data_IF_980536104406
#
_entry.id   IF_980536104406
#
_cell.length_a   1.000
_cell.length_b   1.000
_cell.length_c   1.000
_cell.angle_alpha   90.00
_cell.angle_beta   90.00
_cell.angle_gamma   90.00
#
_symmetry.space_group_name_H-M   'P 1'
#
loop_
_entity.id
_entity.type
_entity.pdbx_description
1 polymer ?
#
# COMPACT_ATOMS: atom_id res chain seq x y z
N UNK A 1 98.46 -25.07 13.07
CA UNK A 1 97.16 -26.10 13.22
C UNK A 1 96.52 -26.10 11.69
N UNK A 2 96.17 -26.84 11.23
CA UNK A 2 95.05 -27.22 10.66
C UNK A 2 95.42 -26.53 9.02
N UNK A 3 94.68 -27.89 8.08
CA UNK A 3 94.21 -28.89 8.24
C UNK A 3 94.13 -29.97 6.72
N UNK A 4 94.32 -30.93 6.82
CA UNK A 4 94.98 -32.18 5.81
C UNK A 4 93.42 -32.44 4.98
N UNK A 5 93.78 -33.21 3.18
CA UNK A 5 92.54 -34.04 2.86
C UNK A 5 92.06 -32.82 1.80
N UNK A 6 92.74 -32.39 0.75
CA UNK A 6 92.18 -31.94 -0.62
C UNK A 6 92.84 -33.49 -1.61
N UNK A 7 92.01 -34.57 -1.84
CA UNK A 7 91.64 -35.44 -2.68
C UNK A 7 90.83 -36.81 -2.30
N UNK A 8 89.81 -36.39 -2.84
CA UNK A 8 89.14 -37.83 -3.43
C UNK A 8 87.64 -37.50 -4.09
N UNK A 9 87.81 -37.81 -5.47
CA UNK A 9 86.60 -37.44 -6.44
C UNK A 9 85.35 -38.22 -6.05
N UNK A 10 84.29 -37.78 -6.28
CA UNK A 10 82.60 -38.42 -6.27
C UNK A 10 82.05 -37.71 -7.10
N UNK A 11 81.38 -38.77 -8.19
CA UNK A 11 80.56 -38.34 -9.31
C UNK A 11 79.35 -37.56 -9.14
N UNK A 12 78.91 -37.21 -10.21
CA UNK A 12 77.40 -36.18 -10.44
C UNK A 12 76.57 -36.96 -10.15
N UNK A 13 75.94 -36.83 -8.95
CA UNK A 13 74.52 -37.70 -8.82
C UNK A 13 73.35 -36.82 -9.51
N UNK A 14 72.28 -37.44 -10.23
CA UNK A 14 70.94 -37.32 -10.73
C UNK A 14 70.07 -36.97 -9.50
N UNK A 15 69.40 -35.77 -9.14
CA UNK A 15 68.10 -36.12 -8.19
C UNK A 15 66.54 -36.58 -8.57
N UNK A 16 66.93 -38.10 -8.82
CA UNK A 16 65.47 -38.65 -9.57
C UNK A 16 64.62 -38.36 -7.84
N UNK A 17 63.81 -37.22 -8.17
CA UNK A 17 62.48 -36.90 -7.32
C UNK A 17 61.21 -38.00 -7.63
N UNK A 18 60.89 -39.03 -6.46
CA UNK A 18 59.73 -39.61 -6.65
C UNK A 18 58.84 -38.75 -5.90
N UNK A 19 57.95 -38.04 -6.58
CA UNK A 19 56.99 -37.14 -5.70
C UNK A 19 55.76 -37.59 -6.70
N UNK A 20 55.03 -38.35 -5.78
CA UNK A 20 53.68 -38.91 -6.48
C UNK A 20 52.89 -39.05 -5.20
N UNK A 21 52.41 -37.65 -4.61
CA UNK A 21 51.07 -38.17 -3.75
C UNK A 21 49.89 -38.80 -4.50
N UNK A 22 49.74 -39.71 -4.01
CA UNK A 22 48.73 -40.76 -4.49
C UNK A 22 47.30 -40.00 -4.56
N UNK A 23 46.69 -38.77 -5.64
CA UNK A 23 45.95 -37.52 -4.96
C UNK A 23 44.51 -38.20 -5.18
N UNK A 24 44.02 -39.33 -4.15
CA UNK A 24 42.85 -40.11 -3.77
C UNK A 24 41.65 -39.29 -3.99
N UNK A 25 41.53 -38.14 -4.78
CA UNK A 25 40.33 -37.59 -5.35
C UNK A 25 40.23 -37.80 -6.55
N UNK A 26 41.02 -38.35 -7.06
CA UNK A 26 40.99 -39.15 -8.71
C UNK A 26 40.64 -40.55 -8.78
N UNK A 27 40.57 -41.40 -7.53
CA UNK A 27 40.40 -42.95 -7.69
C UNK A 27 38.37 -42.59 -7.05
N UNK A 28 37.54 -41.49 -7.03
CA UNK A 28 36.21 -41.33 -6.76
C UNK A 28 35.65 -41.41 -7.99
N UNK A 29 34.94 -42.91 -8.27
CA UNK A 29 34.06 -42.51 -9.53
C UNK A 29 32.86 -41.93 -10.24
N UNK A 30 32.69 -41.14 -9.40
CA UNK A 30 31.59 -40.14 -9.87
C UNK A 30 31.95 -39.31 -10.85
N UNK A 31 31.68 -39.12 -12.04
CA UNK A 31 32.17 -38.37 -12.82
C UNK A 31 32.01 -36.87 -13.09
N UNK A 32 32.89 -36.14 -13.41
CA UNK A 32 32.92 -34.92 -13.11
C UNK A 32 31.74 -33.78 -13.32
N UNK A 33 30.98 -34.17 -14.52
CA UNK A 33 29.55 -33.38 -14.66
C UNK A 33 28.09 -33.73 -13.40
N UNK A 34 28.34 -35.38 -12.69
CA UNK A 34 27.76 -35.19 -11.61
C UNK A 34 27.91 -35.23 -10.41
N UNK A 35 28.96 -34.70 -10.16
CA UNK A 35 29.93 -33.60 -9.22
C UNK A 35 29.46 -31.92 -9.05
N UNK A 36 29.41 -31.83 -10.49
CA UNK A 36 29.00 -30.50 -10.53
C UNK A 36 27.54 -30.17 -10.37
N UNK A 37 27.02 -31.19 -11.17
CA UNK A 37 25.36 -31.45 -10.91
C UNK A 37 24.76 -31.17 -9.47
N UNK A 38 25.25 -32.24 -8.63
CA UNK A 38 25.53 -32.52 -6.78
C UNK A 38 25.86 -31.05 -5.80
N UNK A 39 26.98 -30.23 -6.56
CA UNK A 39 27.49 -29.31 -5.88
C UNK A 39 26.56 -28.01 -6.39
N UNK A 40 26.07 -28.39 -7.57
CA UNK A 40 25.33 -27.21 -7.93
C UNK A 40 23.59 -27.20 -7.29
N UNK A 41 23.31 -28.06 -7.32
CA UNK A 41 22.13 -29.17 -6.49
C UNK A 41 22.26 -28.68 -4.70
N UNK A 42 23.23 -28.83 -4.20
CA UNK A 42 23.50 -28.36 -2.87
C UNK A 42 23.44 -26.80 -2.19
N UNK A 43 24.26 -26.09 -3.42
CA UNK A 43 24.60 -24.89 -2.95
C UNK A 43 22.98 -24.06 -3.74
N UNK A 44 21.85 -24.43 -4.37
CA UNK A 44 20.56 -23.91 -4.98
C UNK A 44 19.25 -24.68 -3.27
N UNK A 45 20.02 -25.25 -2.74
CA UNK A 45 18.73 -26.15 -1.76
C UNK A 45 19.47 -25.24 -0.33
N UNK A 46 21.13 -24.90 -0.30
CA UNK A 46 21.84 -23.68 0.66
C UNK A 46 21.01 -22.30 0.45
N UNK A 47 20.58 -22.24 -0.74
CA UNK A 47 20.54 -20.48 -1.21
C UNK A 47 18.70 -20.53 -0.98
N UNK A 48 18.22 -21.44 -0.91
CA UNK A 48 15.97 -21.83 -0.61
C UNK A 48 16.34 -21.61 0.82
N UNK A 49 17.25 -22.24 1.77
CA UNK A 49 17.38 -21.85 3.15
C UNK A 49 17.08 -20.85 3.71
N UNK A 50 18.81 -20.20 3.03
CA UNK A 50 18.80 -18.73 3.67
C UNK A 50 17.66 -17.83 3.07
N UNK A 51 17.01 -17.73 2.08
CA UNK A 51 16.54 -17.03 1.67
C UNK A 51 14.71 -17.25 2.45
N UNK A 52 14.46 -17.97 3.40
CA UNK A 52 13.31 -18.24 3.92
C UNK A 52 13.46 -18.19 5.30
N UNK A 53 14.56 -18.48 5.96
CA UNK A 53 15.13 -18.75 7.16
C UNK A 53 14.62 -17.59 8.38
N UNK A 54 14.24 -17.26 9.26
CA UNK A 54 14.16 -16.61 10.11
C UNK A 54 15.31 -15.97 11.14
N UNK A 55 15.91 -15.42 11.30
CA UNK A 55 16.64 -15.22 12.45
C UNK A 55 16.50 -15.32 14.04
N UNK A 56 17.60 -16.21 14.64
CA UNK A 56 17.17 -16.20 16.06
C UNK A 56 18.10 -15.77 16.77
N UNK A 57 19.35 -15.25 16.53
CA UNK A 57 20.15 -14.90 17.14
C UNK A 57 19.74 -13.41 18.08
N UNK A 58 20.30 -13.43 19.21
CA UNK A 58 20.19 -12.08 20.69
C UNK A 58 21.20 -11.31 19.99
N UNK A 59 22.51 -11.57 19.53
CA UNK A 59 23.23 -10.98 19.48
C UNK A 59 23.38 -9.88 18.62
N UNK A 60 22.58 -8.28 19.21
CA UNK A 60 22.95 -6.72 18.91
C UNK A 60 24.79 -6.85 17.47
N UNK A 61 25.52 -7.15 17.97
CA UNK A 61 27.02 -7.35 17.50
C UNK A 61 26.90 -7.62 15.56
N UNK A 62 25.72 -8.67 15.79
CA UNK A 62 25.63 -9.14 14.09
C UNK A 62 24.95 -8.06 13.30
N UNK A 63 23.87 -7.35 14.20
CA UNK A 63 23.12 -5.97 13.19
C UNK A 63 24.03 -5.30 13.01
N UNK A 64 24.93 -4.58 14.19
CA UNK A 64 26.38 -3.49 14.27
C UNK A 64 27.08 -3.89 13.02
N UNK A 65 27.42 -4.87 12.94
CA UNK A 65 28.21 -5.49 12.06
C UNK A 65 28.00 -5.37 10.35
N UNK A 66 26.57 -5.57 10.34
CA UNK A 66 25.89 -5.79 8.68
C UNK A 66 25.52 -3.94 8.71
N UNK A 67 25.24 -3.26 9.65
CA UNK A 67 25.17 -1.87 9.68
C UNK A 67 26.48 -0.85 8.69
N UNK A 68 27.70 -1.63 9.29
CA UNK A 68 28.91 -1.10 9.29
C UNK A 68 29.44 -1.72 7.87
N UNK A 69 28.99 -2.48 7.48
CA UNK A 69 28.99 -2.98 5.82
C UNK A 69 28.29 -2.71 5.26
N UNK A 70 27.28 -2.12 5.12
CA UNK A 70 25.86 -1.32 4.62
C UNK A 70 26.48 -0.28 3.21
N UNK A 71 25.73 -0.45 2.01
CA UNK A 71 26.11 0.62 0.65
C UNK A 71 25.02 1.28 1.18
N UNK A 72 25.39 2.87 1.55
CA UNK A 72 24.55 3.60 1.83
C UNK A 72 24.42 4.38 0.53
N UNK A 73 22.74 4.54 0.59
CA UNK A 73 22.13 4.89 -0.46
C UNK A 73 21.27 6.44 -0.34
N UNK A 74 20.78 6.84 -1.75
CA UNK A 74 19.40 8.34 -0.87
C UNK A 74 18.35 7.44 -0.82
N UNK A 75 18.05 5.94 -0.95
CA UNK A 75 16.68 5.78 0.10
C UNK A 75 16.90 5.37 1.67
N UNK A 76 18.56 5.25 1.83
CA UNK A 76 18.14 5.50 3.36
C UNK A 76 18.37 6.98 4.56
N UNK A 77 17.77 8.01 3.54
CA UNK A 77 17.32 9.34 4.43
C UNK A 77 15.94 8.99 4.79
N UNK A 78 15.20 7.97 4.40
CA UNK A 78 14.13 7.77 4.81
C UNK A 78 14.26 7.58 6.58
N UNK A 79 15.15 6.70 7.06
CA UNK A 79 15.90 6.40 8.48
C UNK A 79 15.89 7.48 9.09
N UNK A 80 16.68 8.95 8.38
CA UNK A 80 16.78 10.02 8.86
C UNK A 80 15.31 10.66 9.31
N UNK A 81 14.48 10.68 8.56
CA UNK A 81 13.22 11.43 8.69
C UNK A 81 12.01 10.40 10.17
N UNK A 82 12.57 9.36 9.97
CA UNK A 82 11.50 8.36 10.72
C UNK A 82 12.48 8.67 12.09
N UNK A 83 13.70 9.02 12.19
CA UNK A 83 14.13 9.44 13.51
C UNK A 83 14.05 10.47 14.17
N UNK A 84 13.65 12.04 13.26
CA UNK A 84 13.46 12.72 12.99
C UNK A 84 11.86 12.53 13.95
N UNK A 85 10.79 12.42 13.05
CA UNK A 85 9.40 12.57 13.38
C UNK A 85 9.22 11.65 14.87
N UNK A 86 9.79 10.69 14.80
CA UNK A 86 9.95 9.64 16.10
C UNK A 86 10.31 10.60 16.95
N UNK A 87 11.28 11.13 17.07
CA UNK A 87 12.11 11.41 18.19
C UNK A 87 11.15 12.87 18.54
N UNK A 88 11.46 13.93 17.72
CA UNK A 88 10.35 15.68 18.11
C UNK A 88 8.86 14.77 18.37
N UNK A 89 8.33 13.67 18.08
CA UNK A 89 6.66 12.60 18.99
C UNK A 89 6.97 12.21 20.21
N UNK A 90 8.52 11.96 20.76
CA UNK A 90 8.76 11.60 22.17
C UNK A 90 8.92 13.03 22.71
N UNK A 91 9.71 13.97 22.30
CA UNK A 91 9.60 14.98 23.17
C UNK A 91 8.42 15.92 23.50
N UNK A 92 7.42 15.79 22.27
CA UNK A 92 6.10 16.00 22.98
C UNK A 92 5.28 15.59 23.39
N UNK A 93 5.24 13.99 23.67
CA UNK A 93 4.67 13.61 24.60
C UNK A 93 4.73 14.43 26.12
N UNK A 94 3.75 14.42 26.98
CA UNK A 94 3.71 14.60 28.31
C UNK A 94 4.05 13.89 29.39
N UNK A 95 5.82 12.94 28.84
CA UNK A 95 6.17 11.64 29.66
C UNK A 95 7.09 12.21 30.14
N UNK A 96 7.68 10.86 31.69
CA UNK A 96 8.37 11.97 32.24
C UNK A 96 9.75 10.84 31.18
N UNK A 97 10.60 11.80 31.79
CA UNK A 97 11.90 11.79 30.78
C UNK A 97 12.39 10.07 30.82
N UNK A 98 12.81 9.22 32.08
CA UNK A 98 13.02 7.84 32.65
C UNK A 98 12.17 7.18 31.08
N UNK A 99 10.59 7.36 31.09
CA UNK A 99 9.55 6.96 29.74
C UNK A 99 10.57 6.84 29.12
N UNK A 100 10.60 8.31 27.86
CA UNK A 100 10.83 8.51 27.26
C UNK A 100 12.27 7.39 26.55
N UNK A 101 13.39 7.55 27.89
CA UNK A 101 14.63 7.07 27.44
C UNK A 101 14.66 5.29 27.72
N UNK A 102 14.08 4.92 28.41
CA UNK A 102 13.77 3.15 27.99
C UNK A 102 13.14 3.06 27.19
N UNK A 103 11.87 4.14 26.64
CA UNK A 103 11.04 3.41 25.19
C UNK A 103 12.34 3.49 24.02
N UNK A 104 13.02 4.75 24.23
CA UNK A 104 14.28 4.60 23.39
C UNK A 104 15.13 3.48 22.91
N UNK A 105 15.64 3.20 24.41
CA UNK A 105 16.45 2.00 24.54
C UNK A 105 15.74 0.59 24.09
N UNK A 106 14.66 0.36 24.46
CA UNK A 106 13.91 -0.86 24.32
C UNK A 106 13.41 -0.77 22.58
N UNK A 107 13.25 0.46 22.14
CA UNK A 107 13.24 0.24 21.02
C UNK A 107 14.68 0.39 19.59
N UNK A 108 15.29 0.85 20.20
CA UNK A 108 16.59 0.39 19.80
C UNK A 108 17.20 -0.99 20.14
N UNK A 109 16.51 -1.42 20.93
CA UNK A 109 16.91 -2.63 21.24
C UNK A 109 16.70 -3.77 20.63
N UNK A 110 15.24 -3.75 20.44
CA UNK A 110 14.55 -4.48 19.61
C UNK A 110 14.56 -4.51 17.50
N UNK A 111 15.31 -3.04 17.59
CA UNK A 111 15.96 -2.56 16.14
C UNK A 111 16.91 -3.95 15.89
N UNK A 112 18.19 -3.22 17.17
CA UNK A 112 19.17 -3.63 16.94
C UNK A 112 19.68 -5.52 16.90
N UNK A 113 18.44 -6.28 17.86
CA UNK A 113 18.65 -7.44 18.35
C UNK A 113 17.89 -8.50 16.95
N UNK A 114 18.97 -9.22 16.61
CA UNK A 114 18.50 -10.01 14.79
C UNK A 114 17.17 -10.82 15.21
N UNK A 115 16.55 -11.36 16.01
CA UNK A 115 15.33 -12.11 16.13
C UNK A 115 14.45 -11.33 16.30
N UNK A 116 13.93 -9.92 16.84
CA UNK A 116 13.18 -9.08 16.74
C UNK A 116 13.39 -7.66 15.93
N UNK A 117 14.92 -7.86 14.84
CA UNK A 117 14.76 -7.13 14.06
C UNK A 117 13.97 -7.18 12.27
N UNK A 118 14.04 -8.30 11.97
CA UNK A 118 13.13 -8.63 11.08
C UNK A 118 11.83 -8.55 10.99
N UNK A 119 11.09 -8.03 12.25
CA UNK A 119 9.83 -7.84 11.83
C UNK A 119 9.79 -5.93 12.67
N UNK A 120 10.21 -5.49 13.55
CA UNK A 120 10.45 -3.85 14.00
C UNK A 120 11.25 -3.17 13.40
N UNK A 121 12.48 -3.61 12.22
CA UNK A 121 12.96 -2.50 11.75
C UNK A 121 12.09 -2.44 10.14
N UNK A 122 11.50 -3.77 9.53
CA UNK A 122 10.61 -3.45 8.20
C UNK A 122 9.42 -2.50 8.52
N UNK A 123 8.61 -2.86 9.97
CA UNK A 123 7.87 -1.96 10.32
C UNK A 123 7.87 -0.74 10.62
N UNK A 124 9.31 -0.40 11.12
CA UNK A 124 10.09 0.77 11.57
C UNK A 124 8.91 2.25 11.30
N UNK A 125 8.29 2.21 9.85
CA UNK A 125 7.41 3.84 9.52
C UNK A 125 5.74 3.32 10.10
N UNK A 126 5.49 1.70 10.54
CA UNK A 126 4.55 1.86 10.93
C UNK A 126 4.47 2.28 12.58
N UNK A 127 5.70 1.94 13.12
CA UNK A 127 5.34 2.16 15.06
C UNK A 127 6.09 3.69 14.87
N UNK A 128 6.55 4.36 14.21
CA UNK A 128 6.76 5.89 13.84
C UNK A 128 5.58 6.31 13.65
N UNK A 129 4.96 5.80 12.93
CA UNK A 129 3.39 6.56 12.73
C UNK A 129 2.25 6.36 13.92
N UNK A 130 2.23 5.13 14.03
CA UNK A 130 1.51 5.31 15.57
C UNK A 130 1.70 5.75 16.88
N UNK A 131 3.27 6.20 17.14
CA UNK A 131 3.54 7.37 17.67
C UNK A 131 3.12 8.19 17.35
N UNK A 132 3.26 8.77 16.26
CA UNK A 132 3.58 10.21 15.93
C UNK A 132 1.79 10.80 15.60
N UNK A 133 1.04 9.59 15.23
CA UNK A 133 -0.66 10.18 16.17
C UNK A 133 -0.85 10.12 16.72
N UNK A 134 -0.43 9.54 18.08
CA UNK A 134 -0.79 9.73 19.36
C UNK A 134 -0.55 10.56 19.61
N UNK A 135 0.87 11.46 19.50
CA UNK A 135 1.45 12.50 20.13
C UNK A 135 0.95 13.28 19.12
N UNK A 136 0.60 13.78 18.59
CA UNK A 136 -0.28 15.05 17.51
C UNK A 136 -1.19 16.11 18.16
N UNK A 137 -2.09 15.08 19.46
CA UNK A 137 -3.01 15.52 20.21
C UNK A 137 -2.02 16.44 21.04
N UNK A 138 -0.64 16.83 21.84
CA UNK A 138 -0.02 17.70 22.41
C UNK A 138 0.94 18.59 21.43
N UNK A 139 -0.15 19.23 20.41
CA UNK A 139 0.53 20.18 19.38
C UNK A 139 0.05 21.18 20.31
N UNK A 140 0.72 22.09 20.69
CA UNK A 140 -0.05 23.41 21.21
C UNK A 140 -0.79 23.49 20.47
N UNK A 141 -1.92 24.64 20.73
CA UNK A 141 -3.09 25.12 19.80
C UNK A 141 -2.98 26.19 19.21
N UNK A 142 -1.83 27.19 19.83
CA UNK A 142 -1.09 28.34 19.14
C UNK A 142 -0.57 28.47 17.68
N UNK A 143 0.22 26.91 17.62
CA UNK A 143 1.05 26.56 16.33
C UNK A 143 0.00 25.46 15.24
N UNK A 144 -1.10 25.23 15.95
CA UNK A 144 -2.07 24.79 14.69
C UNK A 144 -2.64 25.80 13.54
N UNK A 145 -2.77 25.46 11.91
CA UNK A 145 -2.99 26.01 11.34
C UNK A 145 -4.66 26.54 11.29
N UNK A 146 -5.03 27.44 10.14
CA UNK A 146 -6.77 27.64 10.23
C UNK A 146 -7.17 25.70 9.92
N UNK A 147 -8.52 25.78 10.30
CA UNK A 147 -9.54 24.57 9.99
C UNK A 147 -10.23 24.65 9.02
N UNK A 148 -10.50 23.94 7.99
CA UNK A 148 -10.96 24.57 6.85
C UNK A 148 -12.32 23.97 7.01
N UNK A 149 -13.57 24.28 7.28
CA UNK A 149 -15.00 23.97 7.31
C UNK A 149 -15.35 23.69 6.09
N UNK A 150 -15.24 24.76 4.65
CA UNK A 150 -15.90 24.82 3.86
C UNK A 150 -15.15 23.98 2.82
N UNK A 151 -14.36 23.67 2.76
CA UNK A 151 -13.24 22.97 1.65
C UNK A 151 -13.99 21.68 1.04
N UNK A 152 -13.90 20.75 1.72
CA UNK A 152 -14.80 18.92 1.53
C UNK A 152 -16.15 19.54 1.44
N UNK A 153 -17.08 20.53 1.77
CA UNK A 153 -18.50 20.11 1.06
C UNK A 153 -18.41 20.97 0.07
N UNK A 154 -17.55 22.07 -0.28
CA UNK A 154 -17.61 22.47 -1.50
C UNK A 154 -17.45 21.89 -2.59
N UNK A 155 -15.81 20.99 -2.22
CA UNK A 155 -15.41 19.81 -3.42
C UNK A 155 -16.64 18.91 -3.96
N UNK A 156 -17.09 18.76 -2.58
CA UNK A 156 -18.04 16.99 -2.86
C UNK A 156 -19.21 17.48 -3.56
N UNK A 157 -19.53 19.03 -3.67
CA UNK A 157 -20.61 19.28 -4.45
C UNK A 157 -20.69 19.70 -6.22
N UNK A 158 -19.08 20.42 -5.87
CA UNK A 158 -18.73 20.61 -7.40
C UNK A 158 -18.34 19.04 -7.81
N UNK A 159 -17.28 18.41 -7.60
CA UNK A 159 -16.77 17.05 -7.66
C UNK A 159 -18.03 16.07 -8.13
N UNK A 160 -18.86 16.26 -7.22
CA UNK A 160 -20.41 14.67 -7.42
C UNK A 160 -21.64 15.26 -7.56
N UNK A 161 -21.72 17.04 -7.90
CA UNK A 161 -23.08 17.30 -8.18
C UNK A 161 -24.02 17.60 -7.17
N UNK A 162 -23.50 16.99 -5.30
CA UNK A 162 -24.38 16.60 -4.00
C UNK A 162 -23.26 16.08 -3.06
N UNK A 163 -23.73 16.38 -1.98
CA UNK A 163 -22.69 15.81 -0.43
C UNK A 163 -23.82 14.55 -0.44
N UNK A 164 -22.90 13.21 -0.63
CA UNK A 164 -22.58 12.42 -0.81
C UNK A 164 -22.97 11.62 0.69
N UNK A 165 -22.00 11.99 1.75
CA UNK A 165 -21.98 11.65 2.80
C UNK A 165 -23.67 12.00 3.14
N UNK A 166 -23.71 13.39 3.00
CA UNK A 166 -25.09 13.71 3.92
C UNK A 166 -26.45 12.70 3.32
N UNK A 167 -26.67 12.43 1.62
CA UNK A 167 -27.42 11.52 0.81
C UNK A 167 -27.13 10.21 2.08
N UNK A 168 -26.05 9.36 2.40
CA UNK A 168 -26.02 8.40 2.44
C UNK A 168 -26.81 8.00 4.60
N UNK A 169 -26.13 9.03 4.97
CA UNK A 169 -26.06 9.37 6.33
C UNK A 169 -27.90 9.79 7.03
N UNK A 170 -28.77 10.17 5.77
CA UNK A 170 -30.34 10.55 5.78
C UNK A 170 -30.72 9.54 6.22
N UNK A 171 -31.01 8.24 5.67
CA UNK A 171 -31.64 6.63 5.44
C UNK A 171 -31.16 5.83 6.60
N UNK A 172 -30.47 6.03 7.97
CA UNK A 172 -30.30 4.90 8.69
C UNK A 172 -31.16 4.28 9.51
N UNK A 173 -30.85 2.70 9.46
CA UNK A 173 -31.22 1.86 10.39
C UNK A 173 -30.39 0.64 11.30
N UNK A 174 -30.65 -0.13 11.98
CA UNK A 174 -29.65 -0.53 12.76
C UNK A 174 -28.88 -1.62 12.45
N UNK A 175 -29.93 -1.84 11.05
CA UNK A 175 -28.92 -3.59 9.96
C UNK A 175 -28.05 -3.07 9.62
N UNK A 176 -28.48 -1.85 8.89
CA UNK A 176 -27.16 -0.65 8.09
C UNK A 176 -26.52 -0.15 9.13
N UNK A 177 -25.88 -0.06 9.94
CA UNK A 177 -25.59 0.49 11.16
C UNK A 177 -24.48 -0.62 11.20
N UNK A 178 -24.82 -1.98 11.78
CA UNK A 178 -24.01 -3.38 11.85
C UNK A 178 -23.11 -3.75 10.96
N UNK A 179 -23.94 -3.48 9.32
CA UNK A 179 -23.42 -3.74 8.07
C UNK A 179 -22.13 -2.64 8.10
N UNK A 180 -22.27 -1.48 8.11
CA UNK A 180 -21.23 -0.22 8.42
C UNK A 180 -20.32 -0.77 9.55
N UNK A 181 -20.64 -0.94 10.47
CA UNK A 181 -19.38 -1.02 11.27
C UNK A 181 -18.90 -2.39 11.22
N UNK A 182 -18.92 -3.44 10.70
CA UNK A 182 -18.05 -4.35 10.38
C UNK A 182 -16.95 -3.53 9.66
N UNK A 183 -16.93 -3.41 8.79
CA UNK A 183 -15.56 -2.67 7.82
C UNK A 183 -14.57 -1.69 8.80
N UNK A 184 -15.79 -0.48 9.60
CA UNK A 184 -15.49 0.65 9.84
C UNK A 184 -14.96 0.17 10.97
N UNK A 185 -16.02 -0.15 12.01
CA UNK A 185 -15.10 -0.75 13.66
C UNK A 185 -14.33 -1.20 13.88
N UNK A 186 -14.28 -2.54 13.09
CA UNK A 186 -14.07 -3.78 13.35
C UNK A 186 -12.57 -3.89 12.15
N UNK A 187 -12.94 -4.12 10.78
CA UNK A 187 -12.03 -4.99 10.31
C UNK A 187 -10.62 -3.57 9.99
N UNK A 188 -10.72 -2.45 9.81
CA UNK A 188 -9.76 -1.90 9.04
C UNK A 188 -8.60 -1.78 10.25
N UNK A 189 -8.61 -2.26 11.79
CA UNK A 189 -8.54 -2.39 12.68
C UNK A 189 -6.75 -3.55 12.67
N UNK A 190 -7.71 -4.55 12.22
CA UNK A 190 -7.01 -5.80 12.50
C UNK A 190 -6.53 -6.34 11.02
N UNK A 191 -7.20 -5.78 9.77
CA UNK A 191 -6.19 -5.85 8.51
C UNK A 191 -5.17 -5.67 7.98
N UNK A 192 -4.29 -4.36 8.40
CA UNK A 192 -2.88 -4.45 8.40
C UNK A 192 -2.40 -5.74 9.19
N UNK A 193 -2.35 -6.30 10.11
CA UNK A 193 -1.75 -7.90 10.71
C UNK A 193 -2.13 -8.57 9.99
N UNK A 194 -3.52 -8.78 9.63
CA UNK A 194 -3.46 -10.48 8.90
C UNK A 194 -3.18 -9.99 7.18
N UNK A 195 -3.43 -8.73 6.84
CA UNK A 195 -2.58 -8.81 5.69
C UNK A 195 -1.35 -9.10 5.34
N UNK A 196 -0.08 -8.30 6.71
CA UNK A 196 1.37 -8.64 6.83
C UNK A 196 1.56 -10.43 7.04
N UNK A 197 0.25 -10.86 7.77
CA UNK A 197 0.10 -12.71 8.04
C UNK A 197 0.25 -13.03 6.63
N UNK A 198 -0.76 -12.93 5.82
CA UNK A 198 -0.90 -13.33 4.45
C UNK A 198 0.43 -13.01 3.26
N UNK A 199 0.67 -12.10 3.45
CA UNK A 199 1.41 -11.26 2.61
C UNK A 199 3.47 -12.08 3.08
N UNK A 200 3.27 -12.56 4.29
CA UNK A 200 4.37 -13.69 5.19
C UNK A 200 4.24 -14.72 4.52
N UNK A 201 3.23 -15.45 4.70
CA UNK A 201 3.04 -16.96 4.16
C UNK A 201 2.72 -17.05 2.85
N UNK A 202 2.14 -16.60 2.42
CA UNK A 202 1.56 -16.82 0.14
C UNK A 202 2.21 -15.63 -0.17
N UNK A 203 2.91 -14.64 -0.03
CA UNK A 203 3.57 -13.95 -0.40
C UNK A 203 4.93 -14.30 -0.79
N UNK A 204 5.66 -13.47 -1.91
CA UNK A 204 7.30 -13.71 -2.04
C UNK A 204 8.11 -13.41 -0.92
N UNK A 205 9.01 -13.86 -0.41
CA UNK A 205 10.10 -13.42 0.20
C UNK A 205 10.05 -11.77 0.59
N UNK A 206 10.03 -11.12 0.94
CA UNK A 206 10.01 -9.46 1.23
C UNK A 206 8.44 -8.76 1.19
N UNK A 207 7.45 -9.71 0.64
CA UNK A 207 6.33 -8.57 0.43
C UNK A 207 5.26 -8.02 1.91
N UNK A 208 5.53 -9.08 2.86
CA UNK A 208 5.15 -7.98 4.19
C UNK A 208 5.84 -6.89 4.40
N UNK A 209 7.49 -7.20 4.22
CA UNK A 209 8.01 -6.07 4.86
C UNK A 209 8.46 -4.82 3.84
N UNK A 210 8.12 -5.38 2.43
CA UNK A 210 7.43 -4.09 1.37
C UNK A 210 5.98 -3.15 1.60
N UNK A 211 5.03 -4.45 2.05
CA UNK A 211 3.39 -3.91 2.57
C UNK A 211 3.63 -2.86 4.05
N UNK A 212 4.69 -3.31 5.06
CA UNK A 212 4.92 -2.95 6.12
C UNK A 212 5.57 -1.17 5.64
N UNK A 213 6.54 -1.32 5.19
CA UNK A 213 7.09 0.34 4.99
C UNK A 213 6.51 1.28 3.88
N UNK A 214 5.30 1.11 3.18
CA UNK A 214 4.47 1.31 2.20
C UNK A 214 3.30 1.57 2.96
N UNK A 215 2.81 0.60 4.19
CA UNK A 215 1.98 1.14 4.84
C UNK A 215 1.40 2.71 5.50
N UNK A 216 3.27 2.16 6.43
CA UNK A 216 3.27 3.10 7.73
C UNK A 216 3.59 4.55 6.89
N UNK A 217 4.39 4.80 5.94
CA UNK A 217 5.07 5.94 5.03
C UNK A 217 3.83 6.68 4.80
N UNK A 218 2.71 6.35 4.02
CA UNK A 218 1.63 6.38 3.87
C UNK A 218 0.22 6.66 5.03
N UNK A 219 0.69 6.49 5.51
CA UNK A 219 -0.24 6.60 6.99
C UNK A 219 0.45 8.19 7.87
N UNK A 220 1.75 7.86 7.96
CA UNK A 220 2.86 9.43 8.06
C UNK A 220 2.30 10.45 7.29
N UNK A 221 2.36 9.96 5.88
CA UNK A 221 1.93 11.64 5.04
C UNK A 221 0.56 12.18 5.12
N UNK A 222 -0.36 10.86 5.62
CA UNK A 222 -1.63 11.30 5.72
C UNK A 222 -1.97 11.79 6.92
N UNK A 223 -1.40 11.29 7.63
CA UNK A 223 -1.50 12.30 9.95
C UNK A 223 -0.53 14.02 8.83
N UNK A 224 0.39 13.80 8.57
CA UNK A 224 1.44 15.44 8.08
C UNK A 224 -0.07 15.92 7.40
N UNK A 225 -0.56 15.45 6.44
CA UNK A 225 -1.46 16.39 5.77
C UNK A 225 -2.86 17.15 6.14
N UNK A 226 -3.31 15.88 7.63
CA UNK A 226 -4.40 16.42 8.51
C UNK A 226 -3.76 17.41 9.52
N UNK A 227 -2.54 17.37 10.02
CA UNK A 227 -1.90 18.63 10.99
C UNK A 227 -1.90 19.67 9.65
N UNK A 228 -1.48 19.70 8.72
CA UNK A 228 -0.89 21.49 8.04
C UNK A 228 -1.57 21.52 7.58
N UNK A 229 -3.05 20.88 6.53
CA UNK A 229 -4.64 21.32 6.10
C UNK A 229 -5.61 20.69 6.72
N UNK A 230 -5.99 20.72 8.51
CA UNK A 230 -7.01 19.90 8.80
C UNK A 230 -8.21 20.72 8.34
N UNK A 231 -9.15 19.99 8.16
CA UNK A 231 -10.42 19.65 7.45
C UNK A 231 -11.62 18.99 8.05
N UNK A 232 -12.64 19.89 8.16
CA UNK A 232 -13.95 19.33 8.83
C UNK A 232 -14.55 18.25 8.38
N UNK A 233 -15.15 16.76 8.93
CA UNK A 233 -15.35 15.29 8.34
C UNK A 233 -17.23 15.75 8.48
N UNK A 234 -17.94 15.12 7.79
CA UNK A 234 -19.71 15.61 7.86
C UNK A 234 -20.17 15.56 9.04
N UNK A 235 -20.03 15.04 9.65
CA UNK A 235 -20.52 14.77 11.54
C UNK A 235 -20.54 16.24 11.94
N UNK A 236 -19.40 16.90 11.94
CA UNK A 236 -19.56 18.50 11.93
C UNK A 236 -19.98 19.62 11.31
N UNK A 237 -20.33 19.13 9.91
CA UNK A 237 -21.26 19.95 9.12
C UNK A 237 -22.97 19.54 9.61
N UNK A 238 -23.11 18.53 10.01
CA UNK A 238 -24.46 18.11 10.13
C UNK A 238 -24.95 18.26 11.90
N UNK A 239 -23.51 18.66 12.95
CA UNK A 239 -23.92 19.07 14.03
C UNK A 239 -23.49 20.73 14.59
N UNK A 240 -23.05 21.31 13.67
CA UNK A 240 -22.39 22.71 13.07
C UNK A 240 -22.39 23.14 12.03
N UNK A 241 -23.39 22.54 11.03
CA UNK A 241 -22.75 23.82 9.56
C UNK A 241 -21.42 24.16 9.29
N UNK A 242 -21.76 25.09 8.32
CA UNK A 242 -20.42 25.93 8.37
C UNK A 242 -20.10 26.77 8.94
N UNK A 243 -20.35 26.91 10.57
CA UNK A 243 -19.45 27.40 11.45
C UNK A 243 -18.13 27.28 11.55
N UNK A 244 -17.03 28.56 12.34
CA UNK A 244 -15.75 27.94 12.23
C UNK A 244 -15.47 27.64 13.34
N UNK A 245 -15.02 25.96 12.81
CA UNK A 245 -14.53 25.40 14.40
C UNK A 245 -12.91 25.70 14.83
N UNK A 246 -13.32 25.30 15.69
CA UNK A 246 -11.85 25.66 16.78
C UNK A 246 -10.88 24.64 17.82
N UNK A 247 -10.34 24.84 17.81
CA UNK A 247 -9.20 23.63 18.97
C UNK A 247 -9.74 23.92 20.04
N UNK A 248 -9.88 22.57 20.75
CA UNK A 248 -10.17 22.50 21.84
C UNK A 248 -11.71 21.96 22.27
N UNK A 249 -12.20 22.44 20.76
CA UNK A 249 -13.64 21.01 20.63
C UNK A 249 -12.99 19.86 20.77
N UNK A 250 -14.11 18.82 21.04
CA UNK A 250 -14.25 17.73 21.34
C UNK A 250 -14.23 17.16 19.76
N UNK A 251 -14.17 15.89 19.88
CA UNK A 251 -14.72 14.87 18.46
C UNK A 251 -16.52 14.29 18.41
N UNK A 252 -16.53 13.80 17.29
CA UNK A 252 -17.91 13.21 17.68
C UNK A 252 -17.50 12.07 17.48
N UNK A 253 -18.65 10.98 18.08
CA UNK A 253 -18.69 9.28 17.59
C UNK A 253 -19.73 9.56 16.29
N UNK A 254 -20.40 10.43 16.02
CA UNK A 254 -21.17 10.59 14.71
C UNK A 254 -22.20 9.19 14.83
N UNK A 255 -22.03 8.61 13.78
CA UNK A 255 -22.89 7.53 13.40
C UNK A 255 -22.85 6.15 14.16
N UNK A 256 -21.49 6.10 14.84
CA UNK A 256 -20.82 4.80 15.44
C UNK A 256 -21.35 5.19 16.98
N UNK A 257 -22.42 6.61 17.36
CA UNK A 257 -23.45 6.71 18.67
C UNK A 257 -24.13 5.75 18.30
N UNK A 258 -24.74 5.33 17.52
CA UNK A 258 -25.78 4.55 16.94
C UNK A 258 -25.25 2.92 17.26
N UNK A 259 -24.22 2.64 17.73
CA UNK A 259 -23.61 0.93 17.74
C UNK A 259 -23.22 0.85 19.25
N UNK A 260 -22.74 2.12 20.21
CA UNK A 260 -22.57 2.11 21.55
C UNK A 260 -24.54 1.75 22.07
N UNK A 261 -25.25 2.54 21.26
CA UNK A 261 -26.53 1.86 21.76
C UNK A 261 -27.16 0.37 21.25
N UNK A 262 -26.79 0.28 20.35
CA UNK A 262 -27.24 -1.52 20.20
C UNK A 262 -26.39 -2.17 20.95
N UNK A 263 -25.35 -1.89 21.10
CA UNK A 263 -24.87 -2.84 22.03
C UNK A 263 -24.99 -2.61 23.75
N UNK A 264 -24.74 -0.80 23.68
CA UNK A 264 -25.54 -0.97 25.52
C UNK A 264 -24.38 -0.42 26.18
N UNK A 265 -22.99 -0.17 25.64
CA UNK A 265 -21.72 -0.01 26.19
C UNK A 265 -20.79 1.20 25.27
N UNK A 266 -20.10 1.86 25.96
CA UNK A 266 -19.18 2.77 25.24
C UNK A 266 -17.97 1.77 24.68
N UNK A 267 -18.38 1.73 23.50
CA UNK A 267 -16.90 1.49 22.56
C UNK A 267 -16.31 2.78 21.99
N UNK A 268 -17.08 3.42 21.41
CA UNK A 268 -16.56 4.47 20.35
C UNK A 268 -16.76 5.98 20.87
N UNK A 269 -18.43 6.25 21.74
CA UNK A 269 -18.44 7.70 22.33
C UNK A 269 -16.69 8.32 23.01
N UNK A 270 -16.42 7.52 23.76
CA UNK A 270 -15.21 8.44 24.43
C UNK A 270 -14.12 8.34 23.64
N UNK A 271 -13.50 7.39 22.67
CA UNK A 271 -12.82 6.99 22.06
C UNK A 271 -12.77 8.34 20.94
N UNK A 272 -13.91 8.61 20.37
CA UNK A 272 -13.93 9.82 19.44
C UNK A 272 -13.61 10.58 19.88
N UNK A 273 -14.65 10.96 20.62
CA UNK A 273 -14.90 12.63 21.48
C UNK A 273 -13.30 12.96 21.87
N UNK A 274 -12.71 12.08 22.13
CA UNK A 274 -10.75 12.56 22.27
C UNK A 274 -9.66 11.90 21.45
N UNK A 275 -9.85 11.62 20.44
CA UNK A 275 -9.46 11.01 18.67
C UNK A 275 -8.26 12.48 19.02
N UNK A 276 -6.76 12.18 18.93
CA UNK A 276 -5.80 13.31 18.28
C UNK A 276 -6.14 14.18 17.49
N UNK A 277 -7.03 14.05 16.15
CA UNK A 277 -7.25 14.84 14.95
C UNK A 277 -8.21 14.83 15.12
N UNK A 278 -9.65 15.18 15.35
CA UNK A 278 -11.45 15.37 15.46
C UNK A 278 -11.43 16.12 13.83
N UNK A 279 -10.20 17.32 13.56
CA UNK A 279 -10.43 17.83 12.19
C UNK A 279 -9.64 17.19 10.87
N UNK A 280 -8.95 15.73 11.31
CA UNK A 280 -8.28 14.85 10.50
C UNK A 280 -8.99 14.64 9.21
N UNK A 281 -10.22 14.86 8.40
CA UNK A 281 -11.21 14.39 7.61
C UNK A 281 -9.95 14.03 5.94
N UNK A 282 -9.28 14.90 5.83
CA UNK A 282 -8.47 14.95 4.69
C UNK A 282 -6.98 14.58 4.84
N UNK A 283 -6.49 13.11 4.08
CA UNK A 283 -6.46 12.56 3.31
C UNK A 283 -7.60 11.76 4.19
N UNK A 284 -8.23 10.59 3.73
CA UNK A 284 -8.59 9.72 4.84
C UNK A 284 -8.00 8.43 4.54
N UNK A 285 -7.10 8.15 5.84
CA UNK A 285 -6.30 7.13 6.20
C UNK A 285 -7.26 5.92 6.46
N UNK A 286 -8.63 5.97 6.67
CA UNK A 286 -9.61 4.62 6.33
C UNK A 286 -9.68 3.80 4.73
N UNK A 287 -9.59 5.21 4.07
CA UNK A 287 -10.09 4.88 2.37
C UNK A 287 -8.13 3.96 1.99
N UNK A 288 -7.15 4.87 2.93
CA UNK A 288 -5.55 4.82 1.90
C UNK A 288 -5.71 3.59 2.48
N UNK A 289 -5.47 2.86 3.84
CA UNK A 289 -5.43 1.61 4.54
C UNK A 289 -6.26 0.32 3.70
N UNK A 290 -7.30 0.37 3.45
CA UNK A 290 -8.15 -0.34 2.58
C UNK A 290 -7.46 -0.38 1.22
N UNK A 291 -6.99 0.49 0.58
CA UNK A 291 -6.80 0.40 -0.68
C UNK A 291 -5.27 0.53 -0.89
N UNK A 292 -4.41 0.44 0.21
CA UNK A 292 -3.09 -0.36 0.21
C UNK A 292 -3.07 -1.45 0.24
N UNK A 293 -3.85 -2.19 1.33
CA UNK A 293 -3.94 -3.34 1.06
C UNK A 293 -4.81 -4.07 0.43
N UNK A 294 -5.47 -3.39 -0.62
CA UNK A 294 -5.92 -4.04 -1.63
C UNK A 294 -5.22 -4.00 -3.23
N UNK A 295 -4.41 -3.26 -3.17
CA UNK A 295 -3.31 -3.28 -4.23
C UNK A 295 -2.27 -4.05 -3.89
N UNK A 296 -1.45 -4.35 -2.66
CA UNK A 296 -0.74 -5.33 -2.40
C UNK A 296 -1.22 -6.78 -2.58
N UNK A 297 -2.28 -6.93 -2.15
CA UNK A 297 -3.12 -8.02 -2.15
C UNK A 297 -3.55 -8.81 -3.52
N UNK A 298 -4.37 -7.63 -4.47
CA UNK A 298 -4.39 -7.59 -5.87
C UNK A 298 -3.21 -7.76 -6.61
N UNK A 299 -1.47 -7.64 -6.05
CA UNK A 299 -0.58 -7.60 -6.75
C UNK A 299 -0.71 -9.18 -6.62
N UNK A 300 -0.16 -9.29 -5.53
CA UNK A 300 0.13 -10.80 -4.98
C UNK A 300 -0.69 -12.29 -5.35
N UNK A 301 -2.19 -11.68 -5.35
CA UNK A 301 -3.30 -12.72 -5.90
C UNK A 301 -4.53 -12.53 -6.83
N UNK A 302 -3.97 -12.13 -8.10
CA UNK A 302 -4.80 -11.12 -8.74
C UNK A 302 -5.74 -11.91 -9.46
N UNK A 303 -6.59 -13.25 -8.89
CA UNK A 303 -7.81 -13.97 -8.97
C UNK A 303 -8.58 -13.01 -7.91
N UNK A 304 -8.02 -12.40 -7.22
CA UNK A 304 -8.78 -11.97 -5.96
C UNK A 304 -9.20 -10.33 -5.73
N UNK A 305 -8.88 -9.86 -7.00
CA UNK A 305 -8.90 -8.51 -7.03
C UNK A 305 -9.97 -7.90 -6.75
N UNK A 306 -11.34 -8.40 -7.38
CA UNK A 306 -12.62 -8.10 -7.48
C UNK A 306 -12.99 -7.89 -5.84
N UNK A 307 -12.84 -8.88 -5.41
CA UNK A 307 -13.31 -9.29 -3.90
C UNK A 307 -12.54 -8.31 -2.95
N UNK A 308 -11.05 -7.95 -3.13
CA UNK A 308 -10.51 -6.91 -2.63
C UNK A 308 -11.06 -5.36 -2.85
N UNK A 309 -11.21 -5.04 -4.23
CA UNK A 309 -12.23 -4.10 -4.56
C UNK A 309 -13.33 -3.75 -3.80
N UNK A 310 -14.37 -4.67 -3.77
CA UNK A 310 -15.32 -5.20 -2.91
C UNK A 310 -15.22 -4.37 -1.65
N UNK A 311 -14.08 -4.83 -0.96
CA UNK A 311 -14.03 -4.16 0.33
C UNK A 311 -13.54 -2.65 0.50
N UNK A 312 -12.91 -2.29 -0.52
CA UNK A 312 -12.93 -1.10 -0.49
C UNK A 312 -14.19 0.13 -0.45
N UNK A 313 -14.98 -0.55 -1.79
CA UNK A 313 -16.20 0.31 -1.90
C UNK A 313 -17.38 -0.23 -0.39
N UNK A 314 -16.91 -1.55 0.21
CA UNK A 314 -17.67 -1.61 1.19
C UNK A 314 -17.58 -0.39 2.71
N UNK A 315 -15.81 -0.16 2.58
CA UNK A 315 -15.68 0.97 4.06
C UNK A 315 -15.57 2.16 3.50
N UNK A 316 -15.87 2.53 1.86
CA UNK A 316 -15.96 4.21 1.53
C UNK A 316 -17.58 4.41 1.67
N UNK A 317 -18.58 3.52 1.16
CA UNK A 317 -19.39 3.41 1.55
C UNK A 317 -19.77 3.46 3.11
N UNK A 318 -19.32 2.33 4.40
CA UNK A 318 -19.63 3.01 5.68
C UNK A 318 -18.72 3.97 5.89
N UNK A 319 -17.61 4.62 5.73
CA UNK A 319 -17.60 5.93 6.35
C UNK A 319 -18.28 7.11 6.03
N UNK A 320 -19.17 7.01 4.86
CA UNK A 320 -19.63 8.18 4.62
C UNK A 320 -21.00 7.62 5.15
N UNK A 321 -21.71 6.62 5.08
CA UNK A 321 -22.71 6.49 5.80
C UNK A 321 -23.56 6.88 7.45
N UNK A 322 -21.88 6.54 8.12
CA UNK A 322 -21.62 6.94 9.53
C UNK A 322 -20.95 8.63 9.78
N UNK A 323 -21.07 8.82 8.56
CA UNK A 323 -20.71 10.67 8.28
C UNK A 323 -19.16 10.92 9.30
N UNK A 324 -18.09 10.13 9.03
CA UNK A 324 -16.68 10.42 9.25
C UNK A 324 -16.16 10.73 7.93
N UNK A 325 -16.32 10.41 6.86
CA UNK A 325 -15.40 11.01 5.60
C UNK A 325 -16.36 11.39 4.41
N UNK A 326 -15.83 12.25 3.71
CA UNK A 326 -16.33 12.83 2.25
C UNK A 326 -15.70 11.81 1.40
N UNK A 327 -16.55 11.49 0.46
CA UNK A 327 -16.31 10.78 -1.25
C UNK A 327 -14.72 11.45 -1.69
N UNK A 328 -14.68 13.02 -1.77
CA UNK A 328 -13.66 13.69 -1.91
C UNK A 328 -12.33 13.36 -1.37
N UNK A 329 -12.17 13.18 -0.03
CA UNK A 329 -11.17 12.93 0.96
C UNK A 329 -11.35 11.52 0.83
N UNK A 330 -11.96 10.50 0.81
CA UNK A 330 -11.72 8.84 0.84
C UNK A 330 -10.67 8.82 -0.85
N UNK A 331 -11.11 9.82 -1.98
CA UNK A 331 -10.50 9.75 -3.15
C UNK A 331 -8.97 10.27 -2.69
N UNK A 332 -8.67 10.89 -2.29
CA UNK A 332 -7.85 11.54 -1.92
C UNK A 332 -7.18 10.45 -0.81
N UNK A 333 -7.40 9.66 -0.10
CA UNK A 333 -6.68 8.69 0.48
C UNK A 333 -6.47 7.50 -0.31
N UNK A 334 -7.35 7.07 -1.00
CA UNK A 334 -6.89 6.26 -2.04
C UNK A 334 -5.46 6.52 -3.19
N UNK A 335 -5.34 7.74 -3.92
CA UNK A 335 -4.31 8.35 -4.55
C UNK A 335 -3.24 8.37 -3.59
N UNK A 336 -3.23 8.79 -2.69
CA UNK A 336 -1.74 8.49 -1.59
C UNK A 336 -1.35 7.18 -1.51
N UNK A 337 -2.26 5.68 -0.87
CA UNK A 337 -2.32 4.89 -1.29
C UNK A 337 -1.48 4.04 -2.66
N UNK A 338 -2.24 4.57 -3.66
CA UNK A 338 -1.97 3.77 -4.88
C UNK A 338 -0.37 4.70 -5.42
N UNK A 339 -0.22 5.71 -4.76
CA UNK A 339 1.41 6.82 -4.72
C UNK A 339 2.62 5.77 -4.10
N UNK A 340 2.42 5.59 -2.85
CA UNK A 340 3.35 4.10 -2.19
C UNK A 340 3.26 3.38 -2.30
N UNK A 341 2.16 2.33 -2.87
CA UNK A 341 2.25 0.84 -3.88
C UNK A 341 2.75 1.20 -5.25
N UNK A 342 2.39 1.80 -5.93
CA UNK A 342 3.91 1.78 -6.95
C UNK A 342 4.63 2.28 -7.18
N UNK A 343 5.32 3.08 -5.97
CA UNK A 343 6.59 3.46 -5.24
C UNK A 343 7.51 1.93 -5.09
N UNK A 344 6.65 1.34 -4.30
CA UNK A 344 7.61 -0.26 -3.91
C UNK A 344 7.31 -0.81 -4.31
N UNK A 345 6.37 -0.86 -5.42
CA UNK A 345 6.57 -2.06 -6.79
C UNK A 345 7.65 -1.42 -7.63
N UNK A 346 8.05 -0.37 -7.72
CA UNK A 346 9.33 0.13 -8.52
C UNK A 346 10.34 -0.48 -7.80
N UNK A 347 10.77 -0.08 -6.78
CA UNK A 347 12.09 -0.04 -5.97
C UNK A 347 12.29 -1.11 -4.85
N UNK A 348 11.08 -1.87 -4.04
CA UNK A 348 11.16 -2.68 -2.98
C UNK A 348 10.45 -3.86 -3.30
N UNK A 349 9.36 -4.24 -4.03
CA UNK A 349 8.76 -5.20 -4.06
C UNK A 349 9.15 -6.51 -4.50
N UNK A 350 8.86 -7.71 -3.81
CA UNK A 350 9.26 -8.83 -5.01
C UNK A 350 8.06 -8.63 -5.85
N UNK A 351 8.66 -10.00 -6.95
CA UNK A 351 7.94 -10.21 -7.94
C UNK A 351 7.21 -11.79 -7.71
N UNK A 352 5.86 -11.85 -7.75
CA UNK A 352 5.16 -13.14 -7.59
C UNK A 352 5.76 -14.34 -8.70
N UNK A 353 5.77 -15.25 -8.04
CA UNK A 353 6.32 -16.39 -9.57
C UNK A 353 5.01 -17.77 -9.50
N UNK A 354 4.15 -17.70 -10.91
CA UNK A 354 3.17 -18.47 -10.88
C UNK A 354 2.94 -20.04 -10.60
N UNK A 355 4.29 -20.11 -10.48
CA UNK A 355 4.29 -21.61 -9.81
C UNK A 355 4.77 -21.58 -8.55
N UNK A 356 4.83 -20.62 -7.46
CA UNK A 356 5.00 -20.67 -6.44
C UNK A 356 3.56 -20.29 -5.23
N UNK A 357 3.59 -21.28 -4.13
CA UNK A 357 2.14 -21.16 -3.52
C UNK A 357 2.86 -20.24 -2.21
N UNK A 358 3.53 -20.15 -1.64
CA UNK A 358 3.86 -20.27 -0.26
C UNK A 358 5.40 -19.42 -0.12
N UNK A 359 5.59 -18.83 0.37
CA UNK A 359 7.18 -18.34 0.75
C UNK A 359 8.00 -19.07 0.85
N UNK A 360 8.29 -20.50 1.25
CA UNK A 360 8.82 -21.85 1.38
C UNK A 360 9.12 -22.08 -0.19
N UNK A 361 8.25 -21.97 -1.40
CA UNK A 361 8.68 -22.63 -2.67
C UNK A 361 9.20 -21.57 -3.47
N UNK A 362 9.64 -20.56 -3.13
CA UNK A 362 10.39 -19.55 -3.80
C UNK A 362 11.94 -20.02 -3.63
N UNK A 363 12.55 -20.14 -4.48
CA UNK A 363 14.13 -20.28 -4.63
C UNK A 363 15.04 -19.54 -5.22
N UNK A 364 14.55 -17.63 -5.21
CA UNK A 364 15.58 -16.82 -5.62
C UNK A 364 13.96 -15.51 -5.64
N UNK A 365 14.43 -14.51 -5.50
CA UNK A 365 13.21 -12.86 -5.19
C UNK A 365 13.80 -12.04 -6.56
N UNK A 366 12.90 -12.10 -7.31
CA UNK A 366 13.84 -10.48 -8.03
C UNK A 366 12.86 -9.33 -7.83
N UNK A 367 12.83 -8.05 -8.05
CA UNK A 367 12.66 -6.53 -7.23
C UNK A 367 12.31 -5.97 -8.56
N UNK A 368 11.60 -5.26 -8.48
CA UNK A 368 10.72 -4.47 -9.14
C UNK A 368 10.46 -4.66 -10.68
N UNK A 369 10.26 -3.62 -11.43
CA UNK A 369 9.50 -3.56 -13.16
C UNK A 369 10.55 -3.56 -13.86
N UNK A 370 11.81 -3.38 -13.19
CA UNK A 370 13.36 -3.65 -14.61
C UNK A 370 12.92 -5.00 -15.28
N UNK A 371 13.06 -4.78 -16.81
CA UNK A 371 13.02 -6.07 -17.43
C UNK A 371 14.53 -6.97 -17.14
N UNK A 372 14.69 -7.98 -16.92
CA UNK A 372 15.88 -8.56 -17.45
C UNK A 372 16.47 -8.33 -18.76
N UNK A 373 17.60 -8.86 -19.07
CA UNK A 373 18.21 -8.71 -20.68
C UNK A 373 17.36 -9.85 -20.69
N UNK A 374 17.38 -11.16 -20.10
CA UNK A 374 16.40 -12.42 -20.67
C UNK A 374 15.03 -11.93 -21.24
N UNK A 375 14.37 -10.86 -20.29
CA UNK A 375 12.93 -10.22 -21.23
C UNK A 375 12.98 -9.62 -22.21
N UNK A 376 14.01 -9.11 -22.23
CA UNK A 376 14.20 -8.23 -23.40
C UNK A 376 14.53 -8.91 -25.07
N UNK A 377 15.48 -9.57 -24.45
CA UNK A 377 15.99 -11.30 -25.47
C UNK A 377 15.02 -12.17 -26.44
N UNK A 378 14.28 -12.58 -25.12
CA UNK A 378 12.70 -12.97 -25.31
C UNK A 378 11.43 -12.96 -25.50
N UNK A 379 11.36 -11.67 -24.77
CA UNK A 379 9.87 -10.96 -24.31
C UNK A 379 9.00 -10.20 -24.88
N UNK A 380 9.63 -10.58 -26.07
CA UNK A 380 8.39 -8.87 -26.86
C UNK A 380 7.23 -9.00 -27.05
N UNK A 381 6.41 -9.83 -26.69
CA UNK A 381 4.71 -10.30 -26.30
C UNK A 381 3.80 -9.54 -25.07
N UNK A 382 3.61 -8.70 -24.32
CA UNK A 382 3.02 -9.29 -23.12
C UNK A 382 2.06 -7.56 -22.55
N UNK A 383 1.34 -6.93 -23.55
CA UNK A 383 0.99 -6.09 -23.08
C UNK A 383 -0.58 -6.62 -22.09
N UNK A 384 -0.59 -6.83 -21.16
CA UNK A 384 -1.14 -8.12 -20.28
C UNK A 384 -2.88 -7.75 -20.24
N UNK A 385 -3.47 -7.65 -21.43
CA UNK A 385 -4.80 -7.86 -21.98
C UNK A 385 -5.14 -8.83 -22.86
N UNK A 386 -5.80 -9.73 -21.92
CA UNK A 386 -6.01 -11.15 -23.16
C UNK A 386 -5.04 -11.97 -23.65
N UNK A 387 -5.09 -13.43 -22.72
CA UNK A 387 -4.29 -14.56 -22.92
C UNK A 387 -5.31 -15.65 -22.32
N UNK A 388 -6.13 -16.36 -23.74
CA UNK A 388 -6.79 -17.33 -22.64
C UNK A 388 -6.34 -18.84 -23.38
N UNK A 389 -4.99 -19.32 -22.57
CA UNK A 389 -4.71 -21.07 -22.74
C UNK A 389 -5.79 -21.62 -22.57
N UNK A 390 -6.16 -22.69 -23.61
CA UNK A 390 -6.99 -23.88 -23.77
C UNK A 390 -6.16 -24.51 -22.59
N UNK A 391 -7.04 -25.60 -21.98
CA UNK A 391 -6.36 -26.71 -21.32
C UNK A 391 -5.86 -27.80 -22.16
N UNK A 392 -4.87 -28.30 -22.09
CA UNK A 392 -4.18 -29.63 -22.34
C UNK A 392 -3.73 -30.71 -22.30
N UNK A 393 -4.94 -31.54 -22.11
CA UNK A 393 -6.00 -32.75 -22.01
C UNK A 393 -5.30 -33.99 -23.54
N UNK A 394 -4.03 -34.12 -23.30
CA UNK A 394 -3.73 -35.10 -24.22
C UNK A 394 -3.98 -36.85 -23.45
N UNK A 395 -4.79 -37.00 -23.20
CA UNK A 395 -5.30 -38.08 -22.93
C UNK A 395 -5.15 -39.19 -23.92
N UNK A 396 -4.93 -40.43 -23.55
CA UNK A 396 -4.57 -41.18 -24.89
C UNK A 396 -6.18 -42.13 -25.27
N UNK A 397 -6.38 -42.28 -27.06
CA UNK A 397 -6.57 -43.98 -26.81
C UNK A 397 -6.58 -44.33 -28.17
N UNK A 398 -6.80 -45.60 -28.29
CA UNK A 398 -6.22 -46.03 -29.50
C UNK A 398 -7.65 -46.22 -29.70
N UNK A 399 -8.12 -46.04 -31.12
CA UNK A 399 -9.63 -46.12 -31.51
C UNK A 399 -10.27 -47.31 -31.98
N UNK A 400 -11.55 -47.06 -31.68
CA UNK A 400 -12.25 -48.22 -32.43
C UNK A 400 -13.74 -47.34 -33.36
N UNK A 401 -14.05 -47.80 -34.41
CA UNK A 401 -15.13 -47.17 -35.18
C UNK A 401 -16.22 -46.95 -34.87
N UNK A 402 -17.55 -46.83 -35.69
CA UNK A 402 -18.85 -46.36 -35.68
C UNK A 402 -19.77 -45.92 -34.50
N UNK A 403 -20.91 -45.27 -35.11
CA UNK A 403 -21.34 -45.03 -36.72
C UNK A 403 -22.79 -44.26 -36.19
N UNK A 404 -22.94 -43.36 -37.63
CA UNK A 404 -23.76 -42.47 -37.90
C UNK A 404 -24.03 -41.00 -36.96
N UNK A 405 -25.25 -40.01 -36.73
CA UNK A 405 -25.78 -40.12 -37.85
C UNK A 405 -25.80 -38.27 -38.83
N UNK A 406 -26.19 -38.32 -39.69
CA UNK A 406 -25.88 -37.17 -40.32
C UNK A 406 -27.81 -36.76 -40.47
N UNK A 407 -27.70 -35.33 -39.87
CA UNK A 407 -29.05 -34.59 -40.48
C UNK A 407 -28.68 -33.10 -40.72
N UNK A 408 -28.93 -32.80 -42.54
CA UNK A 408 -28.25 -31.54 -42.37
C UNK A 408 -29.04 -30.65 -43.61
N UNK A 409 -28.46 -29.61 -44.55
CA UNK A 409 -29.84 -28.64 -45.32
C UNK A 409 -31.13 -28.00 -44.25
N UNK A 410 -31.73 -26.32 -44.81
CA UNK A 410 -31.11 -25.95 -45.99
C UNK A 410 -31.73 -24.70 -46.05
N UNK A 411 -31.13 -24.04 -46.80
CA UNK A 411 -31.46 -22.69 -46.89
C UNK A 411 -32.89 -22.21 -47.54
N UNK A 412 -33.46 -20.98 -47.16
CA UNK A 412 -34.19 -20.41 -48.23
C UNK A 412 -34.93 -18.90 -47.75
N UNK A 413 -35.45 -18.19 -48.73
CA UNK A 413 -35.69 -16.59 -48.07
C UNK A 413 -36.32 -16.86 -50.06
N UNK A 414 -37.63 -16.03 -50.34
CA UNK A 414 -37.93 -14.82 -49.59
C UNK A 414 -39.32 -14.77 -49.25
N UNK A 415 -40.34 -13.50 -49.43
CA UNK A 415 -40.41 -12.34 -49.91
C UNK A 415 -41.42 -11.55 -48.93
N UNK A 416 -41.11 -10.10 -49.14
CA UNK A 416 -42.28 -8.89 -49.31
C UNK A 416 -43.15 -8.61 -48.03
N UNK A 417 -43.32 -7.33 -47.73
CA UNK A 417 -43.67 -6.09 -48.39
C UNK A 417 -43.48 -5.09 -47.59
N UNK A 418 -43.11 -3.98 -47.74
CA UNK A 418 -43.69 -2.49 -46.93
C UNK A 418 -43.82 -2.20 -45.98
N UNK A 419 -43.59 -0.72 -45.30
CA UNK A 419 -42.93 0.50 -45.90
C UNK A 419 -42.11 1.23 -45.30
N UNK A 420 -41.38 2.17 -45.89
CA UNK A 420 -40.81 3.69 -45.01
C UNK A 420 -40.81 4.42 -43.89
N UNK A 421 -39.98 5.55 -43.89
CA UNK A 421 -39.22 5.98 -44.86
C UNK A 421 -37.87 6.84 -43.80
N UNK A 422 -36.88 7.07 -44.42
CA UNK A 422 -35.36 7.83 -43.72
C UNK A 422 -35.71 8.97 -43.26
N UNK A 423 -35.02 9.33 -42.20
CA UNK A 423 -33.97 9.79 -41.85
C UNK A 423 -33.27 10.97 -43.12
N UNK A 424 -33.25 12.04 -42.55
CA UNK A 424 -31.96 13.04 -43.46
C UNK A 424 -31.42 14.19 -41.98
N UNK A 425 -29.92 14.35 -42.19
CA UNK A 425 -29.11 15.20 -41.86
C UNK A 425 -29.43 16.93 -42.15
N UNK A 426 -28.47 17.36 -41.76
CA UNK A 426 -28.20 18.88 -42.97
C UNK A 426 -28.78 19.65 -42.20
N UNK A 427 -28.45 21.10 -42.21
CA UNK A 427 -27.11 21.80 -42.01
C UNK A 427 -27.24 23.13 -40.98
N UNK A 428 -26.23 24.01 -40.98
CA UNK A 428 -26.10 25.08 -40.36
C UNK A 428 -26.98 26.25 -41.14
N UNK A 429 -27.90 27.61 -40.33
CA UNK A 429 -27.86 28.90 -40.93
C UNK A 429 -27.97 29.64 -39.80
N UNK A 430 -26.88 30.66 -39.82
CA UNK A 430 -26.96 31.71 -39.29
C UNK A 430 -28.21 32.72 -39.86
N UNK A 431 -29.11 33.38 -39.44
CA UNK A 431 -29.56 34.41 -40.24
C UNK A 431 -29.59 35.49 -39.10
N UNK A 432 -29.48 36.73 -39.74
CA UNK A 432 -28.87 37.64 -38.74
C UNK A 432 -30.51 38.68 -39.19
N UNK A 433 -30.96 39.80 -38.51
CA UNK A 433 -32.21 41.03 -38.66
C UNK A 433 -32.08 41.66 -38.09
N UNK A 434 -31.46 43.45 -38.31
CA UNK A 434 -30.92 44.40 -37.34
C UNK A 434 -32.15 45.23 -37.28
N UNK A 435 -31.41 46.38 -36.32
CA UNK A 435 -32.28 47.95 -36.49
C UNK A 435 -33.75 48.06 -35.74
N UNK A 436 -33.45 48.76 -34.71
CA UNK A 436 -33.91 49.56 -34.73
C UNK A 436 -33.05 50.52 -32.87
N UNK A 437 -32.71 51.68 -33.00
CA UNK A 437 -32.19 52.49 -31.78
C UNK A 437 -32.22 53.91 -31.53
N UNK A 438 -31.89 54.36 -30.30
CA UNK A 438 -31.76 55.63 -30.23
C UNK A 438 -32.69 56.63 -29.01
N UNK A 439 -32.34 57.42 -28.24
CA UNK A 439 -32.48 58.29 -27.57
C UNK A 439 -33.98 57.60 -26.13
N UNK A 440 -33.64 58.49 -24.74
CA UNK A 440 -32.39 58.88 -24.31
C UNK A 440 -32.90 59.23 -22.82
N UNK A 441 -31.71 60.16 -21.92
CA UNK A 441 -31.83 59.67 -20.66
C UNK A 441 -32.41 60.07 -19.42
N UNK A 442 -32.05 60.29 -18.19
CA UNK A 442 -32.23 60.98 -17.24
C UNK A 442 -33.70 60.30 -16.42
N UNK A 443 -33.79 59.92 -15.04
CA UNK A 443 -33.75 60.60 -14.20
C UNK A 443 -32.50 59.43 -12.50
N UNK A 444 -32.30 61.00 -11.65
CA UNK A 444 -32.06 60.83 -10.51
C UNK A 444 -32.43 60.64 -9.26
N UNK A 445 -32.66 60.11 -8.75
CA UNK A 445 -33.14 60.31 -7.30
C UNK A 445 -32.37 59.66 -6.46
N UNK A 446 -31.30 60.12 -5.48
CA UNK A 446 -30.77 59.61 -4.68
C UNK A 446 -31.76 59.79 -3.12
N UNK A 447 -31.21 59.03 -2.12
CA UNK A 447 -31.83 59.17 -0.67
C UNK A 447 -31.03 59.02 -0.16
N UNK A 448 -30.07 59.05 0.96
CA UNK A 448 -29.59 58.86 2.38
C UNK A 448 -29.74 57.26 2.62
N UNK A 449 -28.20 56.80 2.79
CA UNK A 449 -27.35 56.97 4.29
C UNK A 449 -27.89 56.65 5.43
N UNK A 450 -27.62 55.72 5.97
CA UNK A 450 -27.25 55.90 7.54
C UNK A 450 -25.99 55.34 7.65
N UNK A 451 -24.82 55.48 8.55
CA UNK A 451 -24.18 54.91 9.33
C UNK A 451 -24.62 54.52 10.50
N UNK A 452 -23.79 53.92 11.62
CA UNK A 452 -23.66 54.16 12.61
C UNK A 452 -22.63 52.76 13.15
N UNK A 453 -21.29 53.22 14.00
CA UNK A 453 -20.20 52.40 13.74
C UNK A 453 -19.74 52.55 15.44
N UNK A 454 -18.93 51.23 15.53
CA UNK A 454 -17.99 50.67 16.72
C UNK A 454 -18.75 50.29 18.05
N UNK A 455 -17.94 49.76 19.19
CA UNK A 455 -18.47 49.06 20.29
C UNK A 455 -19.40 48.67 21.04
N UNK A 456 -19.70 47.05 21.84
CA UNK A 456 -19.28 46.99 22.56
C UNK A 456 -17.79 45.47 22.34
#
# INVERSE_FOLDING_TARGET
>A
MQDITSLFSKPKLLPFTVSGTLNLAKLNPIPHRYRRRIRSRQRFYARTDELTRLKTSFNVLETIRAVRHHRWTLHDIQYVTLAFVGLSSLIMAPAPALLKLLALLGGTLLILMPITSQFFFPGLPIWVYLVYFFCSRFIPTEIRPHIWVRVLPALENVLYGANLSNILSAHTNPVLDLIAWIPYGILHFALPAVVVGILFIFGAPGSGPSFAKAFGWMNITGVTIQLLFPCTPPWYENEHGLSPAAYGMPGSPAGLARIDKIFGFDMYTTAFSTAPVPFGAFPSLHSGNAVIEALFLGYCFPRFRAFFAGYVIWIWWATMYLSHHYAVDLVGGGLIAAAYFYITKAYWMPRPQPDKLTRWDYEYVDYGDRKSIFDEEFGSYALGFIDRRPPSDDEWTVGSSSSSFASGSGTLSPTLSEESITFRRDVLGMDVRPDHAWGDPTRVTENELRQVTVAA
#
